data_IF_767927748249
#
_entry.id   IF_767927748249
#
_cell.length_a   1.000
_cell.length_b   1.000
_cell.length_c   1.000
_cell.angle_alpha   90.00
_cell.angle_beta   90.00
_cell.angle_gamma   90.00
#
_symmetry.space_group_name_H-M   'P 1'
#
loop_
_entity.id
_entity.type
_entity.pdbx_description
1 polymer ?
#
# COMPACT_ATOMS: atom_id res chain seq x y z
N UNK A 1 -29.07 13.05 -0.73
CA UNK A 1 -28.55 13.93 -1.45
C UNK A 1 -27.29 14.74 -0.22
N UNK A 2 -26.65 15.74 -0.74
CA UNK A 2 -25.44 16.43 0.33
C UNK A 2 -24.36 15.88 0.38
N UNK A 3 -23.81 14.71 -0.85
CA UNK A 3 -23.03 13.61 -0.60
C UNK A 3 -22.80 12.54 0.50
N UNK A 4 -24.06 12.86 1.43
CA UNK A 4 -24.31 11.50 2.23
C UNK A 4 -25.31 9.87 1.65
N UNK A 5 -24.78 9.33 1.86
CA UNK A 5 -25.28 8.00 1.68
C UNK A 5 -25.85 7.35 2.98
N UNK A 6 -26.41 6.66 2.73
CA UNK A 6 -27.15 5.73 4.20
C UNK A 6 -26.43 4.42 3.75
N UNK A 7 -25.60 3.81 5.28
CA UNK A 7 -25.18 2.55 4.97
C UNK A 7 -26.60 1.25 4.68
N UNK A 8 -25.77 0.29 4.06
CA UNK A 8 -27.01 -1.35 4.04
C UNK A 8 -26.56 -1.87 4.86
N UNK A 9 -25.59 -1.76 6.12
CA UNK A 9 -25.42 -2.46 6.77
C UNK A 9 -25.78 -2.53 8.59
N UNK A 10 -26.04 -1.10 8.70
CA UNK A 10 -26.58 -0.76 9.59
C UNK A 10 -27.30 0.29 9.91
N UNK A 11 -29.15 0.33 10.42
CA UNK A 11 -30.25 1.29 10.24
C UNK A 11 -29.82 2.27 11.26
N UNK A 12 -29.69 3.86 10.65
CA UNK A 12 -29.71 4.91 11.25
C UNK A 12 -27.57 5.33 10.66
N UNK A 13 -27.07 4.48 10.33
CA UNK A 13 -25.82 4.14 10.11
C UNK A 13 -25.85 5.40 8.70
N UNK A 14 -24.75 6.73 8.58
CA UNK A 14 -24.71 7.38 7.45
C UNK A 14 -22.90 7.66 7.30
N UNK A 15 -22.83 7.80 6.10
CA UNK A 15 -21.78 7.55 5.60
C UNK A 15 -21.07 8.89 4.06
N UNK A 16 -19.98 9.72 4.12
CA UNK A 16 -19.20 10.18 3.10
C UNK A 16 -18.13 8.75 2.45
N UNK A 17 -18.27 8.85 0.74
CA UNK A 17 -17.67 7.73 0.90
C UNK A 17 -17.06 8.99 -0.47
N UNK A 18 -15.64 8.51 -0.54
CA UNK A 18 -14.31 9.27 -1.59
C UNK A 18 -13.82 8.22 -2.03
N UNK A 19 -13.38 8.38 -3.14
CA UNK A 19 -12.73 7.24 -3.80
C UNK A 19 -11.74 6.49 -3.13
N UNK A 20 -11.31 5.53 -3.66
CA UNK A 20 -10.28 4.75 -3.13
C UNK A 20 -10.53 4.14 -1.69
N UNK A 21 -11.61 4.14 -1.30
CA UNK A 21 -11.61 3.38 0.04
C UNK A 21 -11.16 4.71 1.21
N UNK A 22 -11.98 6.08 0.53
CA UNK A 22 -12.38 7.08 1.60
C UNK A 22 -13.12 7.32 2.62
N UNK A 23 -13.84 7.04 3.85
CA UNK A 23 -14.72 6.97 4.26
C UNK A 23 -14.88 7.52 5.54
N UNK A 24 -16.06 8.39 5.79
CA UNK A 24 -16.36 8.84 7.03
C UNK A 24 -17.84 8.49 7.51
N UNK A 25 -17.48 7.32 8.62
CA UNK A 25 -19.12 6.59 8.80
C UNK A 25 -19.39 7.30 10.18
N UNK A 26 -20.62 7.80 10.53
CA UNK A 26 -20.96 8.37 11.54
C UNK A 26 -22.62 6.94 11.46
N UNK A 27 -22.32 6.77 13.31
CA UNK A 27 -23.43 5.92 13.30
C UNK A 27 -24.16 6.49 14.60
N UNK A 28 -25.54 6.59 14.52
CA UNK A 28 -26.03 7.62 15.19
C UNK A 28 -26.31 7.01 16.52
N UNK A 29 -26.74 5.70 16.75
CA UNK A 29 -27.20 4.67 17.66
C UNK A 29 -25.97 4.29 18.69
N UNK A 30 -25.02 4.78 18.02
CA UNK A 30 -23.96 4.53 19.45
C UNK A 30 -22.63 5.77 19.38
N UNK A 31 -23.45 6.70 19.07
CA UNK A 31 -22.67 8.34 19.09
C UNK A 31 -20.92 7.95 18.52
N UNK A 32 -20.92 7.28 17.55
CA UNK A 32 -19.75 6.86 17.27
C UNK A 32 -19.54 7.23 15.54
N UNK A 33 -18.51 7.36 15.40
CA UNK A 33 -17.56 8.24 13.72
C UNK A 33 -16.30 7.30 14.07
N UNK A 34 -16.60 6.69 12.64
CA UNK A 34 -15.69 5.68 11.99
C UNK A 34 -14.51 6.29 10.74
N UNK A 35 -13.74 6.87 11.18
CA UNK A 35 -12.76 7.13 9.85
C UNK A 35 -11.92 5.78 9.23
N UNK A 36 -12.13 5.81 7.82
CA UNK A 36 -11.50 4.76 7.24
C UNK A 36 -10.37 5.50 5.69
N UNK A 37 -8.90 5.56 6.00
CA UNK A 37 -8.01 6.07 5.19
C UNK A 37 -7.60 4.73 4.01
N UNK A 38 -8.02 4.54 2.96
CA UNK A 38 -7.39 3.63 2.00
C UNK A 38 -6.81 3.93 0.77
N UNK A 39 -6.00 3.00 -0.52
CA UNK A 39 -5.75 3.17 -1.19
C UNK A 39 -5.90 1.66 -2.08
N UNK A 40 -7.10 1.77 -1.85
CA UNK A 40 -7.69 0.68 -2.93
C UNK A 40 -8.53 0.40 -4.05
N UNK A 41 -7.76 0.36 -5.27
CA UNK A 41 -8.56 -0.03 -6.47
C UNK A 41 -9.70 -0.74 -6.72
N UNK A 42 -9.92 -1.03 -5.35
CA UNK A 42 -11.43 -1.68 -5.15
C UNK A 42 -12.66 -1.06 -4.65
N UNK A 43 -13.89 -1.88 -4.32
CA UNK A 43 -15.35 -0.45 -4.07
C UNK A 43 -14.91 -0.54 -2.81
N UNK A 44 -13.75 -0.64 -1.93
CA UNK A 44 -13.81 -0.73 -0.26
C UNK A 44 -14.96 -1.24 0.05
N UNK A 45 -15.81 -2.40 -0.45
CA UNK A 45 -16.76 -2.92 0.15
C UNK A 45 -17.01 -4.05 1.29
N UNK A 46 -15.54 -4.86 1.19
CA UNK A 46 -15.58 -5.87 1.94
C UNK A 46 -14.47 -4.95 3.26
N UNK A 47 -14.14 -3.78 3.54
CA UNK A 47 -13.52 -3.59 4.23
C UNK A 47 -14.15 -2.87 5.29
N UNK A 48 -15.27 -2.52 4.53
CA UNK A 48 -16.49 -1.86 5.46
C UNK A 48 -17.16 -3.08 6.54
N UNK A 49 -17.44 -4.21 5.88
CA UNK A 49 -17.96 -5.21 6.56
C UNK A 49 -17.35 -5.17 7.53
N UNK A 50 -16.13 -5.32 7.95
CA UNK A 50 -15.43 -5.32 9.48
C UNK A 50 -16.04 -4.76 10.58
N UNK A 51 -16.36 -3.50 9.82
CA UNK A 51 -17.48 -2.49 11.31
C UNK A 51 -18.40 -3.17 11.33
N UNK A 52 -19.47 -3.93 10.72
CA UNK A 52 -20.97 -4.44 10.56
C UNK A 52 -20.50 -5.47 10.89
N UNK A 53 -19.55 -6.98 11.17
CA UNK A 53 -19.47 -8.06 11.07
C UNK A 53 -18.63 -8.34 12.61
N UNK A 54 -17.46 -7.62 12.41
CA UNK A 54 -16.49 -7.39 13.31
C UNK A 54 -16.29 -6.70 14.89
N UNK A 55 -16.75 -5.37 14.59
CA UNK A 55 -16.30 -3.73 15.37
C UNK A 55 -17.80 -3.71 15.83
N UNK A 56 -19.06 -3.40 15.27
CA UNK A 56 -20.29 -3.04 15.85
C UNK A 56 -20.71 -4.30 16.80
N UNK A 57 -20.67 -5.74 16.58
CA UNK A 57 -20.82 -6.74 17.89
C UNK A 57 -20.26 -6.78 19.47
N UNK A 58 -18.94 -6.08 19.23
CA UNK A 58 -18.11 -5.58 20.22
C UNK A 58 -18.69 -4.16 20.61
N UNK A 59 -19.00 -3.30 20.46
CA UNK A 59 -19.47 -2.02 21.21
C UNK A 59 -20.70 -2.37 21.97
N UNK A 60 -20.28 -2.19 23.34
CA UNK A 60 -21.44 -2.04 24.27
C UNK A 60 -22.03 -0.57 24.47
N UNK A 61 -23.14 -0.57 25.16
CA UNK A 61 -23.99 0.42 25.25
C UNK A 61 -23.27 1.05 26.61
N UNK A 62 -22.90 0.15 27.29
CA UNK A 62 -22.50 0.56 28.85
C UNK A 62 -20.80 0.70 29.14
N UNK A 63 -20.16 1.74 29.67
CA UNK A 63 -18.47 2.09 29.52
C UNK A 63 -17.84 1.08 29.88
N UNK A 64 -16.71 0.28 29.27
CA UNK A 64 -16.05 -0.56 29.47
C UNK A 64 -14.95 -0.57 30.93
N UNK A 65 -14.68 -1.59 31.62
CA UNK A 65 -14.72 -1.51 32.98
C UNK A 65 -12.90 -1.32 32.71
N UNK A 66 -12.31 -0.57 33.36
CA UNK A 66 -11.00 -0.26 33.65
C UNK A 66 -9.91 -1.31 33.61
N UNK A 67 -9.12 -1.80 32.08
CA UNK A 67 -8.14 -2.81 32.06
C UNK A 67 -6.99 -2.25 31.65
N UNK A 68 -6.24 -2.51 32.80
CA UNK A 68 -4.85 -1.68 32.38
C UNK A 68 -4.14 -2.47 31.63
N UNK A 69 -4.21 -4.31 31.29
CA UNK A 69 -3.55 -5.05 30.89
C UNK A 69 -3.92 -4.70 29.05
N UNK A 70 -5.37 -5.08 29.16
CA UNK A 70 -5.27 -4.92 27.76
C UNK A 70 -5.23 -3.44 27.51
N UNK A 71 -4.85 -2.31 27.75
CA UNK A 71 -4.66 -0.95 27.31
C UNK A 71 -3.25 -1.07 26.92
N UNK A 72 -2.23 -1.32 27.95
CA UNK A 72 -1.25 -2.06 27.63
C UNK A 72 -0.47 -2.38 26.65
N UNK A 73 -1.85 -3.74 26.07
CA UNK A 73 -1.85 -4.51 25.00
C UNK A 73 -2.06 -3.81 23.67
N UNK A 74 -2.97 -2.75 23.37
CA UNK A 74 -3.72 -2.27 22.08
C UNK A 74 -2.19 -0.79 22.40
N UNK A 75 -1.51 -0.79 23.12
CA UNK A 75 -0.56 0.71 22.90
C UNK A 75 0.65 -0.55 22.51
N UNK A 76 0.98 -1.71 22.77
CA UNK A 76 2.04 -2.22 22.11
C UNK A 76 1.95 -2.47 20.82
N UNK A 77 0.40 -3.06 20.28
CA UNK A 77 0.34 -3.55 19.50
C UNK A 77 -0.24 -2.06 18.51
N UNK A 78 -0.41 -1.24 18.73
CA UNK A 78 -0.02 0.26 17.78
C UNK A 78 0.99 0.92 17.58
N UNK A 79 2.16 0.80 18.73
CA UNK A 79 3.17 1.12 18.83
C UNK A 79 4.03 0.04 17.57
N UNK A 80 3.77 -0.77 16.88
CA UNK A 80 4.61 -2.17 16.10
C UNK A 80 3.47 -2.08 15.22
N UNK A 81 3.05 -1.77 14.54
CA UNK A 81 1.60 -1.53 13.67
C UNK A 81 2.27 -0.74 12.46
N UNK A 82 2.30 -1.73 11.29
CA UNK A 82 3.02 -0.82 10.16
C UNK A 82 2.60 -2.10 8.68
N UNK A 83 3.33 -1.44 7.84
CA UNK A 83 2.70 -2.13 6.44
C UNK A 83 3.53 -3.68 6.81
N UNK A 84 3.54 -4.89 6.18
CA UNK A 84 4.18 -5.99 6.50
C UNK A 84 5.48 -5.49 4.95
N UNK A 85 6.36 -6.10 5.88
CA UNK A 85 7.73 -6.13 4.40
C UNK A 85 7.48 -7.19 3.70
N UNK A 86 8.41 -7.20 2.79
CA UNK A 86 8.53 -8.74 2.11
C UNK A 86 8.74 -9.97 2.62
N UNK A 87 8.45 -11.19 2.91
CA UNK A 87 9.37 -11.63 3.86
C UNK A 87 9.74 -13.12 2.96
N UNK A 88 10.87 -13.47 3.78
CA UNK A 88 12.14 -14.21 2.70
C UNK A 88 13.35 -13.57 4.00
N UNK A 89 14.65 -14.36 2.59
CA UNK A 89 16.04 -14.13 2.93
C UNK A 89 16.42 -12.62 2.76
N UNK A 90 17.23 -12.30 3.06
CA UNK A 90 18.65 -11.27 2.51
C UNK A 90 19.28 -11.21 1.08
N UNK A 91 19.06 -12.74 1.10
CA UNK A 91 20.55 -13.06 -0.29
C UNK A 91 20.20 -14.39 -0.31
N UNK A 92 20.65 -14.65 -1.83
CA UNK A 92 20.53 -16.12 -2.64
C UNK A 92 21.68 -16.26 -2.92
N UNK A 93 22.68 -17.18 -3.51
CA UNK A 93 23.73 -17.53 -4.23
C UNK A 93 23.38 -17.28 -5.99
N UNK A 94 21.57 -17.59 -6.17
CA UNK A 94 21.43 -16.93 -7.62
C UNK A 94 21.60 -15.80 -7.91
N UNK A 95 21.45 -14.86 -6.90
CA UNK A 95 21.55 -13.35 -7.30
C UNK A 95 23.01 -13.18 -8.33
N UNK A 96 23.61 -13.56 -8.78
CA UNK A 96 24.82 -13.63 -9.23
C UNK A 96 24.32 -13.81 -11.03
N UNK A 97 23.08 -14.67 -10.66
CA UNK A 97 22.79 -14.56 -12.47
C UNK A 97 22.24 -13.32 -13.11
N UNK A 98 21.60 -12.71 -11.70
CA UNK A 98 20.89 -11.40 -12.27
C UNK A 98 21.56 -9.90 -11.91
N UNK A 99 22.92 -10.01 -11.07
CA UNK A 99 24.00 -9.15 -10.56
C UNK A 99 24.06 -8.21 -11.82
N UNK A 100 23.97 -7.03 -11.79
CA UNK A 100 24.56 -6.07 -12.84
C UNK A 100 23.75 -6.57 -14.13
N UNK A 101 23.42 -7.69 -14.68
CA UNK A 101 22.88 -8.27 -15.78
C UNK A 101 21.62 -7.12 -16.65
N UNK A 102 21.57 -6.42 -17.66
CA UNK A 102 20.30 -5.92 -18.23
C UNK A 102 19.45 -7.41 -18.79
N UNK A 103 18.47 -7.13 -18.46
CA UNK A 103 16.87 -8.37 -18.79
C UNK A 103 16.12 -7.08 -19.83
N UNK A 104 16.21 -7.47 -21.07
CA UNK A 104 15.06 -7.00 -21.88
C UNK A 104 13.67 -7.39 -21.68
N UNK A 105 12.56 -6.35 -21.84
CA UNK A 105 11.36 -6.86 -21.68
C UNK A 105 10.79 -6.68 -22.98
N UNK A 106 9.73 -7.75 -23.24
CA UNK A 106 8.84 -7.62 -23.74
C UNK A 106 7.83 -6.78 -23.93
N UNK A 107 7.01 -6.31 -24.56
CA UNK A 107 5.70 -5.43 -24.90
C UNK A 107 4.90 -5.55 -23.20
N UNK A 108 5.15 -4.77 -22.68
CA UNK A 108 4.50 -4.84 -21.38
C UNK A 108 3.30 -3.45 -21.32
N UNK A 109 2.46 -3.67 -20.26
CA UNK A 109 1.59 -2.67 -19.71
C UNK A 109 2.35 -0.99 -18.98
N UNK A 110 3.82 -1.26 -18.56
CA UNK A 110 4.17 -0.06 -17.96
C UNK A 110 5.46 0.65 -18.83
N UNK A 111 5.44 -0.03 -20.09
CA UNK A 111 5.96 0.74 -21.18
C UNK A 111 7.94 0.79 -20.85
N UNK A 112 8.28 -0.37 -19.92
CA UNK A 112 9.30 -0.66 -19.39
C UNK A 112 10.09 -1.49 -20.73
N UNK A 113 11.00 -0.93 -20.57
CA UNK A 113 12.17 -1.75 -22.06
C UNK A 113 13.25 -2.73 -21.31
N UNK A 114 13.87 -2.18 -20.42
CA UNK A 114 15.07 -2.94 -19.93
C UNK A 114 14.79 -2.66 -18.07
N UNK A 115 15.01 -4.40 -17.55
CA UNK A 115 15.35 -3.50 -15.86
C UNK A 115 17.13 -4.49 -15.57
N UNK A 116 17.35 -3.73 -15.08
CA UNK A 116 19.01 -4.45 -14.18
C UNK A 116 18.67 -4.31 -12.49
N UNK A 117 19.33 -5.01 -11.75
CA UNK A 117 19.57 -5.24 -10.29
C UNK A 117 20.42 -5.77 -9.97
N UNK A 118 20.97 -4.61 -8.67
CA UNK A 118 22.33 -4.52 -8.06
C UNK A 118 21.57 -4.95 -6.88
N UNK A 119 22.22 -6.04 -6.28
CA UNK A 119 22.16 -6.73 -4.88
C UNK A 119 23.01 -6.09 -3.77
N UNK A 120 22.71 -5.27 -3.15
CA UNK A 120 24.13 -5.01 -1.98
C UNK A 120 23.66 -5.90 -0.48
N UNK A 121 24.05 -5.66 0.63
CA UNK A 121 23.70 -6.59 1.51
C UNK A 121 22.43 -6.79 2.34
N UNK A 122 21.68 -5.25 2.18
CA UNK A 122 20.69 -5.58 2.55
C UNK A 122 19.33 -4.65 1.75
N UNK A 123 19.91 -4.67 0.58
CA UNK A 123 19.60 -3.74 0.07
C UNK A 123 19.60 -3.68 -1.52
N UNK A 124 18.29 -4.09 -2.44
CA UNK A 124 18.72 -3.81 -3.91
C UNK A 124 17.94 -2.97 -4.90
N UNK A 125 18.64 -2.72 -5.61
CA UNK A 125 18.82 -1.54 -6.22
C UNK A 125 18.24 -1.67 -7.52
N UNK A 126 16.84 -1.17 -8.33
CA UNK A 126 16.47 -1.82 -8.81
C UNK A 126 16.47 -0.70 -10.22
N UNK A 127 17.04 -0.70 -11.56
CA UNK A 127 17.30 0.27 -12.60
C UNK A 127 16.44 -0.07 -13.30
N UNK A 128 15.14 1.06 -13.84
CA UNK A 128 14.43 0.82 -14.96
C UNK A 128 14.40 1.81 -15.93
N UNK A 129 14.54 1.27 -16.81
CA UNK A 129 14.55 2.01 -18.53
C UNK A 129 13.23 1.51 -19.36
N UNK A 130 12.89 2.73 -19.75
CA UNK A 130 11.55 2.72 -20.22
C UNK A 130 11.73 2.92 -21.98
N UNK A 131 10.44 2.14 -22.52
CA UNK A 131 10.89 2.72 -24.16
C UNK A 131 10.88 3.74 -23.96
N UNK A 132 10.79 5.10 -23.72
CA UNK A 132 10.91 6.64 -23.75
C UNK A 132 12.71 6.52 -23.89
N UNK A 133 13.40 6.07 -23.01
CA UNK A 133 14.54 5.91 -23.20
C UNK A 133 14.91 6.85 -21.29
N UNK A 134 13.87 7.05 -21.00
CA UNK A 134 14.29 7.69 -19.68
C UNK A 134 14.77 6.51 -18.42
N UNK A 135 15.18 6.67 -17.41
CA UNK A 135 15.78 5.74 -16.60
C UNK A 135 15.97 6.35 -15.22
N UNK A 136 15.46 5.55 -14.42
CA UNK A 136 15.09 5.92 -13.04
C UNK A 136 15.54 4.39 -12.15
N UNK A 137 15.95 4.77 -10.58
CA UNK A 137 16.43 3.44 -10.03
C UNK A 137 15.47 4.04 -8.57
N UNK A 138 15.10 2.64 -8.12
CA UNK A 138 14.33 2.19 -6.90
C UNK A 138 15.16 1.43 -5.99
N UNK A 139 15.16 2.20 -4.96
CA UNK A 139 15.92 1.00 -3.71
C UNK A 139 14.67 0.34 -3.35
N UNK A 140 15.26 -0.96 -2.50
CA UNK A 140 14.20 -2.08 -1.77
C UNK A 140 15.37 -2.60 -0.80
N UNK A 141 14.33 -2.49 0.43
CA UNK A 141 15.14 -2.74 1.70
C UNK A 141 14.81 -4.02 1.94
N UNK A 142 15.69 -4.67 2.61
CA UNK A 142 15.45 -6.06 3.44
C UNK A 142 14.91 -6.16 4.86
N UNK A 143 13.58 -6.08 5.08
CA UNK A 143 13.22 -5.88 6.22
C UNK A 143 12.26 -4.60 6.86
N UNK A 144 12.89 -3.58 5.78
CA UNK A 144 12.73 -2.10 5.73
C UNK A 144 11.99 -1.85 4.79
N UNK A 145 11.50 -0.73 4.61
CA UNK A 145 11.01 0.01 4.07
C UNK A 145 11.98 1.14 3.32
N UNK A 146 12.73 1.01 2.01
CA UNK A 146 13.13 2.46 2.03
C UNK A 146 12.91 3.41 0.79
N UNK A 147 12.88 4.54 0.91
CA UNK A 147 11.95 5.40 0.53
C UNK A 147 13.04 6.23 -0.42
N UNK A 148 12.32 6.61 -1.64
CA UNK A 148 12.67 7.70 -2.49
C UNK A 148 11.70 8.24 -4.08
N UNK A 149 12.35 9.65 -3.82
CA UNK A 149 11.38 10.27 -4.51
C UNK A 149 11.74 9.83 -6.21
N UNK A 150 10.71 10.08 -7.28
CA UNK A 150 10.92 9.87 -8.37
C UNK A 150 10.09 10.64 -9.08
N UNK A 151 10.25 11.45 -10.60
CA UNK A 151 9.45 11.91 -11.27
C UNK A 151 8.53 11.03 -12.81
N UNK A 152 8.83 9.41 -12.46
CA UNK A 152 8.25 8.55 -13.35
C UNK A 152 6.62 8.39 -12.84
N UNK A 153 5.61 8.84 -13.73
CA UNK A 153 4.97 7.84 -13.13
C UNK A 153 4.29 7.01 -12.80
N UNK A 154 3.80 6.47 -11.88
CA UNK A 154 3.18 5.15 -11.20
C UNK A 154 2.90 4.10 -12.40
N UNK A 155 3.37 3.06 -11.99
CA UNK A 155 2.34 2.02 -13.27
C UNK A 155 0.93 1.84 -12.94
N UNK A 156 0.29 1.79 -14.00
CA UNK A 156 -1.25 1.54 -13.60
C UNK A 156 -1.81 2.22 -12.89
N UNK A 157 -1.98 3.01 -12.02
CA UNK A 157 -2.21 3.95 -11.48
C UNK A 157 -3.40 4.82 -12.30
N UNK A 158 -4.47 5.65 -11.54
CA UNK A 158 -5.08 6.93 -12.27
C UNK A 158 -4.23 8.07 -13.21
N UNK A 159 -4.82 7.55 -13.82
CA UNK A 159 -4.30 8.64 -15.00
C UNK A 159 -3.82 10.25 -14.53
N UNK A 160 -3.20 11.27 -14.60
CA UNK A 160 -3.37 12.49 -14.22
C UNK A 160 -4.12 13.19 -15.87
N UNK A 161 -5.17 12.63 -15.79
CA UNK A 161 -5.82 13.50 -16.70
C UNK A 161 -7.52 13.98 -15.91
N UNK A 162 -8.60 14.93 -16.67
CA UNK A 162 -9.88 15.23 -15.81
C UNK A 162 -9.08 16.17 -14.63
N UNK A 163 -9.97 15.37 -13.49
CA UNK A 163 -9.78 15.60 -12.34
C UNK A 163 -8.50 15.58 -11.55
N UNK A 164 -8.06 14.98 -12.33
CA UNK A 164 -6.37 14.52 -11.30
C UNK A 164 -5.24 15.37 -12.06
N UNK A 165 -5.79 16.16 -13.38
CA UNK A 165 -4.65 17.22 -14.09
C UNK A 165 -4.07 17.81 -12.89
N UNK A 166 -2.57 17.77 -12.72
CA UNK A 166 -2.04 18.89 -11.84
C UNK A 166 -1.14 18.29 -10.54
N UNK A 167 -1.30 16.49 -10.47
CA UNK A 167 -0.88 15.66 -9.70
C UNK A 167 0.24 15.04 -10.58
N UNK A 168 1.02 15.86 -10.91
CA UNK A 168 2.50 15.07 -11.11
C UNK A 168 3.51 15.26 -10.18
N UNK A 169 4.25 14.65 -10.49
CA UNK A 169 5.11 14.21 -8.87
C UNK A 169 5.61 15.18 -8.18
N UNK A 170 7.16 14.85 -7.48
CA UNK A 170 7.56 14.04 -7.77
C UNK A 170 6.71 12.47 -7.02
N UNK A 171 7.06 11.59 -7.31
CA UNK A 171 6.47 10.88 -6.43
C UNK A 171 7.50 9.75 -5.45
N UNK A 172 6.74 9.83 -4.19
CA UNK A 172 7.20 9.14 -3.19
C UNK A 172 7.13 7.88 -3.07
N UNK A 173 7.99 7.16 -3.55
CA UNK A 173 8.26 5.27 -3.35
C UNK A 173 8.55 4.82 -2.36
N UNK A 174 8.05 3.84 -1.52
CA UNK A 174 8.87 2.92 -0.72
C UNK A 174 8.73 1.26 -1.24
N UNK A 175 10.37 1.27 -0.95
CA UNK A 175 10.04 -0.16 -1.53
C UNK A 175 10.86 -1.38 -0.57
N UNK A 176 10.53 -2.52 -0.62
CA UNK A 176 10.83 -3.66 0.56
C UNK A 176 10.86 -5.02 -0.83
N UNK A 177 12.01 -5.70 -0.17
CA UNK A 177 12.32 -7.21 -1.12
C UNK A 177 12.75 -8.31 -0.05
N UNK A 178 12.68 -9.60 -0.48
CA UNK A 178 13.02 -10.49 -0.01
C UNK A 178 13.67 -11.34 -1.15
N UNK A 179 14.20 -12.36 -0.78
CA UNK A 179 14.78 -13.42 -1.72
C UNK A 179 13.45 -14.68 -0.81
N UNK A 180 11.89 -15.10 -1.84
CA UNK A 180 10.98 -16.00 -1.28
C UNK A 180 11.78 -17.49 -1.95
N UNK A 181 12.42 -17.51 -2.68
CA UNK A 181 12.75 -18.95 -2.80
C UNK A 181 14.55 -18.85 -2.82
N UNK A 182 14.98 -20.09 -3.24
CA UNK A 182 16.40 -19.99 -3.94
C UNK A 182 16.31 -19.48 -4.74
N UNK A 183 15.70 -19.17 -5.92
CA UNK A 183 15.43 -18.49 -7.21
C UNK A 183 14.38 -17.59 -7.68
N UNK A 184 14.04 -17.35 -6.55
CA UNK A 184 12.88 -15.75 -6.78
C UNK A 184 13.08 -14.75 -5.50
N UNK A 185 13.14 -13.49 -6.04
CA UNK A 185 12.97 -12.61 -5.49
C UNK A 185 11.98 -11.98 -5.87
N UNK A 186 11.11 -11.42 -4.68
CA UNK A 186 9.99 -10.51 -4.85
C UNK A 186 10.72 -8.95 -4.28
N UNK A 187 10.16 -7.94 -5.29
CA UNK A 187 10.04 -6.75 -4.75
C UNK A 187 8.62 -6.03 -4.70
N UNK A 188 8.53 -5.46 -3.71
CA UNK A 188 7.18 -4.77 -3.40
C UNK A 188 7.62 -2.95 -3.10
N UNK A 189 6.56 -2.37 -4.16
CA UNK A 189 7.06 -1.41 -3.92
C UNK A 189 5.26 -0.48 -3.92
N UNK A 190 5.38 0.81 -2.89
CA UNK A 190 4.21 1.34 -2.46
C UNK A 190 4.37 3.09 -2.85
N UNK A 191 3.65 3.52 -3.65
CA UNK A 191 3.91 4.84 -4.47
C UNK A 191 3.19 5.51 -2.89
N UNK A 192 3.77 6.48 -1.81
CA UNK A 192 3.01 6.83 -0.26
C UNK A 192 2.26 8.27 -0.95
N UNK A 193 2.39 9.10 -1.67
CA UNK A 193 1.46 9.97 -2.14
C UNK A 193 0.85 9.65 -3.36
N UNK A 194 1.00 8.79 -4.18
CA UNK A 194 -0.23 8.20 -5.17
C UNK A 194 -1.27 6.60 -4.67
N UNK A 195 -2.07 6.44 -5.51
CA UNK A 195 -2.81 5.47 -5.34
C UNK A 195 -2.11 4.47 -6.24
N UNK A 196 -0.86 3.61 -6.02
CA UNK A 196 -0.07 2.70 -7.09
C UNK A 196 0.29 1.97 -5.75
N UNK A 197 0.76 0.21 -6.22
CA UNK A 197 1.62 -0.78 -5.51
C UNK A 197 2.06 -0.91 -6.49
N UNK A 198 3.10 -1.95 -6.78
CA UNK A 198 3.86 -2.79 -7.86
C UNK A 198 4.09 -4.13 -6.99
N UNK A 199 4.02 -5.53 -7.41
CA UNK A 199 4.67 -6.36 -6.77
C UNK A 199 5.40 -7.24 -8.06
N UNK A 200 6.59 -7.54 -8.03
CA UNK A 200 7.35 -8.07 -8.77
C UNK A 200 7.98 -9.06 -8.57
#
# INVERSE_FOLDING_TARGET
GYHIWHCGGHDGAVRADGALGQYVISILDKDMVVVMTEATLGNGRDQRRLIWDVLLPTIKDEPLPVNKKDYQLLQKKQAVYKLPEVKGKASSAFASNWENKTIELGKNPFGWKSLRMNFGKKEVMLTVTETTGKTYELPFGYKEWKTTSMDAYPPYSITPVDRFKGLEGPYWVAGSYAWTSKEEVQLKAHYVNWVSALEM
#
